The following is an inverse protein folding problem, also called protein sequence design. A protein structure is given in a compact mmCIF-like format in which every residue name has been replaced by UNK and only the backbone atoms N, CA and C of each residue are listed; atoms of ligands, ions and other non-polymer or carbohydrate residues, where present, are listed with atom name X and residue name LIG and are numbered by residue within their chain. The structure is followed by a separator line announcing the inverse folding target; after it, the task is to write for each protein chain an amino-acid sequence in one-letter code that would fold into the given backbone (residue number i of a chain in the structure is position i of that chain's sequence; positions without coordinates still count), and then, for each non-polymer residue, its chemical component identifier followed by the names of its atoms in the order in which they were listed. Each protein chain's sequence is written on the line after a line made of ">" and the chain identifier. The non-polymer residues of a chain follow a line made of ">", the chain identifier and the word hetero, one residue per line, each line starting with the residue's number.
data_IF_608678179854
#
_entry.id   IF_608678179854
#
_cell.length_a   1.000
_cell.length_b   1.000
_cell.length_c   1.000
_cell.angle_alpha   90.00
_cell.angle_beta   90.00
_cell.angle_gamma   90.00
#
_symmetry.space_group_name_H-M   'P 1'
#
loop_
_entity.id
_entity.type
_entity.pdbx_description
1 polymer ?
#
# COMPACT_ATOMS: atom_id res chain seq x y z
N UNK A 1 -5.83 -6.18 26.00
CA UNK A 1 -5.51 -5.79 25.33
C UNK A 1 -4.68 -6.17 24.31
N UNK A 2 -5.18 -6.37 22.73
CA UNK A 2 -4.14 -7.10 21.10
C UNK A 2 -3.08 -6.78 21.30
N UNK A 3 -2.22 -7.38 21.37
CA UNK A 3 -0.54 -7.30 20.80
C UNK A 3 -0.40 -5.72 19.56
N UNK A 4 -1.47 -6.15 19.03
CA UNK A 4 -1.77 -4.76 17.58
C UNK A 4 -1.92 -4.15 18.67
N UNK A 5 -2.83 -3.53 18.92
CA UNK A 5 -3.09 -2.54 19.93
C UNK A 5 -1.98 -1.94 20.66
N UNK A 6 -0.91 -2.59 21.22
CA UNK A 6 -0.01 -1.90 21.86
C UNK A 6 1.08 -1.76 20.81
N UNK A 7 1.43 -2.02 19.83
CA UNK A 7 2.32 -2.14 18.38
C UNK A 7 1.87 -0.62 17.47
N UNK A 8 0.43 -0.13 17.70
CA UNK A 8 0.13 0.63 17.10
C UNK A 8 0.18 2.01 17.95
N UNK A 9 -0.01 1.55 19.41
CA UNK A 9 0.18 2.82 20.51
C UNK A 9 1.55 3.37 20.46
N UNK A 10 2.91 2.50 20.47
CA UNK A 10 4.42 2.68 20.24
C UNK A 10 4.59 3.23 18.87
N UNK A 11 4.10 3.00 17.48
CA UNK A 11 3.84 3.50 16.48
C UNK A 11 3.75 4.61 16.11
N UNK A 12 2.43 5.01 16.50
CA UNK A 12 2.23 6.40 17.02
C UNK A 12 2.61 7.34 17.98
N UNK A 13 3.83 6.57 18.54
CA UNK A 13 4.32 7.91 19.71
C UNK A 13 5.85 8.04 19.11
N UNK A 14 6.24 7.16 17.81
CA UNK A 14 7.32 7.27 17.98
C UNK A 14 7.17 8.40 16.99
N UNK A 15 5.82 8.36 15.63
CA UNK A 15 5.58 9.59 14.67
C UNK A 15 5.59 10.87 15.56
N UNK A 16 4.88 10.92 16.49
CA UNK A 16 4.37 12.13 17.37
C UNK A 16 6.19 13.06 17.77
N UNK A 17 6.92 12.02 18.14
CA UNK A 17 8.14 12.40 18.79
C UNK A 17 8.82 12.99 17.63
N UNK A 18 8.40 12.46 16.02
CA UNK A 18 10.07 12.44 15.49
C UNK A 18 10.61 11.92 15.31
N UNK A 19 11.01 10.50 15.77
CA UNK A 19 12.17 9.41 15.65
C UNK A 19 11.65 8.46 14.18
N UNK A 20 11.79 9.05 13.35
CA UNK A 20 11.52 8.77 11.65
C UNK A 20 12.77 9.13 10.84
N UNK A 21 14.27 8.23 11.57
CA UNK A 21 15.96 8.23 11.20
C UNK A 21 15.95 9.66 10.65
N UNK A 22 15.75 10.88 10.42
CA UNK A 22 16.73 11.97 10.23
C UNK A 22 17.94 12.01 11.25
N UNK A 23 18.82 11.60 11.08
CA UNK A 23 20.04 11.66 11.94
C UNK A 23 20.47 11.31 12.76
N UNK A 24 20.26 10.45 13.19
CA UNK A 24 20.66 9.44 14.56
C UNK A 24 21.57 7.95 13.43
N UNK A 25 22.07 7.33 13.99
CA UNK A 25 23.22 5.99 13.52
C UNK A 25 22.41 5.23 14.17
N UNK A 26 21.69 5.15 15.04
CA UNK A 26 20.73 3.95 15.59
C UNK A 26 19.38 3.83 14.92
N UNK A 27 18.88 2.90 14.71
CA UNK A 27 17.44 2.04 14.19
C UNK A 27 16.54 2.89 15.48
N UNK A 28 15.63 3.45 14.48
CA UNK A 28 14.33 4.40 15.04
C UNK A 28 13.92 3.33 15.73
N UNK A 29 12.83 3.82 16.85
CA UNK A 29 11.93 2.45 17.62
C UNK A 29 10.83 2.50 16.17
N UNK A 30 10.79 3.27 15.62
CA UNK A 30 9.98 2.84 14.70
C UNK A 30 9.99 1.97 13.80
N UNK A 31 11.81 1.81 13.12
CA UNK A 31 12.19 0.78 12.07
C UNK A 31 11.99 -0.73 12.67
N UNK A 32 11.78 -0.38 14.40
CA UNK A 32 11.93 -1.62 15.01
C UNK A 32 10.43 -2.33 15.19
N UNK A 33 9.16 -1.70 14.54
CA UNK A 33 8.20 -2.41 14.56
C UNK A 33 7.14 -2.88 13.49
N UNK A 34 6.62 -4.24 13.30
CA UNK A 34 5.79 -4.53 12.75
C UNK A 34 5.30 -3.98 11.54
N UNK A 35 5.78 -3.76 10.49
CA UNK A 35 4.83 -3.09 9.34
C UNK A 35 4.53 -3.88 8.42
N UNK A 36 2.91 -3.83 7.37
CA UNK A 36 2.91 -4.52 6.00
C UNK A 36 2.80 -3.45 4.85
N UNK A 37 4.10 -3.68 4.19
CA UNK A 37 4.39 -3.34 2.71
C UNK A 37 3.30 -4.12 1.97
N UNK A 38 2.62 -3.14 0.93
CA UNK A 38 2.53 -3.54 -0.25
C UNK A 38 2.73 -3.38 -1.56
N UNK A 39 3.35 -4.45 -2.14
CA UNK A 39 4.19 -4.31 -2.95
C UNK A 39 3.45 -5.19 -4.40
N UNK A 40 3.67 -4.75 -5.62
CA UNK A 40 3.44 -4.97 -6.89
C UNK A 40 3.34 -3.97 -7.99
N UNK A 41 3.45 -4.38 -9.17
CA UNK A 41 3.22 -3.65 -10.61
C UNK A 41 2.12 -2.88 -10.36
N UNK A 42 2.61 -1.80 -11.31
CA UNK A 42 1.46 -1.13 -11.93
C UNK A 42 0.20 -1.45 -12.19
N UNK A 43 -0.72 -0.42 -11.72
CA UNK A 43 -2.07 -1.18 -11.77
C UNK A 43 -2.08 -2.79 -11.39
N UNK A 44 -1.36 -3.67 -10.59
CA UNK A 44 -1.99 -4.47 -9.83
C UNK A 44 -2.95 -4.72 -8.89
N UNK A 45 -3.47 -3.31 -8.39
CA UNK A 45 -4.93 -3.29 -7.44
C UNK A 45 -4.00 -2.86 -6.29
N UNK A 46 -2.90 -2.86 -5.72
CA UNK A 46 -2.39 -2.28 -4.45
C UNK A 46 -3.63 -1.51 -3.98
N UNK A 47 -3.74 0.12 -4.02
CA UNK A 47 -4.58 0.62 -3.68
C UNK A 47 -6.01 0.02 -3.58
N UNK A 48 -6.24 -0.20 -4.07
CA UNK A 48 -8.09 -1.06 -4.48
C UNK A 48 -7.93 -2.10 -3.13
N UNK A 49 -6.63 -2.82 -2.81
CA UNK A 49 -6.48 -3.97 -1.88
C UNK A 49 -6.68 -2.66 -0.29
N UNK A 50 -6.07 -1.83 -0.38
CA UNK A 50 -5.77 -0.91 0.80
C UNK A 50 -7.11 -0.22 1.32
N UNK A 51 -7.58 0.52 0.37
CA UNK A 51 -9.04 1.07 0.62
C UNK A 51 -10.41 0.42 0.84
N UNK A 52 -10.08 -1.78 0.13
CA UNK A 52 -10.98 -1.95 0.81
C UNK A 52 -10.85 -2.83 2.36
N UNK A 53 -9.72 -2.54 2.87
CA UNK A 53 -9.21 -2.56 4.11
C UNK A 53 -9.80 -1.59 4.73
N UNK A 54 -9.99 -0.52 4.53
CA UNK A 54 -10.02 0.91 5.39
C UNK A 54 -11.83 1.24 5.01
N UNK A 55 -12.84 0.40 3.87
CA UNK A 55 -13.57 0.45 3.55
C UNK A 55 -14.10 2.13 2.94
N UNK A 56 -12.95 2.12 2.60
CA UNK A 56 -13.17 3.77 1.74
C UNK A 56 -12.67 4.27 0.89
N UNK A 57 -12.70 4.94 -0.39
CA UNK A 57 -12.19 5.67 -1.13
C UNK A 57 -11.25 7.11 -0.93
N UNK A 58 -9.84 6.60 -0.41
CA UNK A 58 -9.41 7.84 -0.39
C UNK A 58 -7.87 8.01 -0.93
N UNK A 59 -7.69 7.04 -1.80
CA UNK A 59 -6.53 6.82 -2.61
C UNK A 59 -6.57 8.08 -3.55
N UNK A 60 -5.84 8.32 -4.12
CA UNK A 60 -5.71 9.39 -5.36
C UNK A 60 -5.56 7.95 -6.65
N UNK A 61 -6.07 8.20 -7.91
CA UNK A 61 -6.78 7.84 -8.90
C UNK A 61 -6.31 8.01 -10.14
N UNK A 62 -5.72 7.67 -11.33
CA UNK A 62 -5.48 8.23 -12.04
C UNK A 62 -4.22 6.98 -13.60
N UNK A 63 -4.37 7.90 -14.53
CA UNK A 63 -3.26 7.11 -15.41
C UNK A 63 -2.23 7.22 -15.22
N UNK A 64 -0.80 6.87 -14.89
CA UNK A 64 0.69 6.56 -15.16
C UNK A 64 0.85 6.35 -13.53
N UNK A 65 2.06 6.85 -12.96
CA UNK A 65 2.71 6.79 -11.91
C UNK A 65 1.75 7.60 -11.01
N UNK A 66 0.84 7.15 -9.81
CA UNK A 66 0.10 7.84 -9.58
C UNK A 66 0.37 7.82 -7.84
N UNK A 67 0.61 6.67 -7.81
CA UNK A 67 1.33 6.75 -6.16
C UNK A 67 2.90 7.31 -6.40
N UNK A 68 3.58 8.57 -5.98
CA UNK A 68 4.65 9.14 -6.33
C UNK A 68 5.24 9.02 -4.86
N UNK A 69 5.39 8.88 -3.87
CA UNK A 69 5.62 8.76 -2.41
C UNK A 69 5.39 7.68 -1.60
N UNK A 70 5.91 7.33 -0.95
CA UNK A 70 5.24 6.46 0.32
C UNK A 70 4.38 6.57 0.34
N UNK A 71 3.55 6.34 0.70
CA UNK A 71 2.02 6.40 2.07
C UNK A 71 2.07 5.64 3.40
N UNK A 72 2.49 5.99 4.25
CA UNK A 72 2.12 5.40 5.61
C UNK A 72 1.24 5.54 6.53
N UNK A 73 0.32 4.43 6.17
CA UNK A 73 -1.27 4.33 7.00
C UNK A 73 -1.81 3.72 8.37
N UNK A 74 -1.75 4.54 8.44
CA UNK A 74 -2.08 3.87 10.52
C UNK A 74 -3.46 4.13 10.40
N UNK A 75 -4.18 2.91 11.11
CA UNK A 75 -5.75 2.36 10.97
C UNK A 75 -5.88 2.17 12.80
N UNK A 76 -6.58 3.16 13.44
CA UNK A 76 -7.08 3.01 14.65
C UNK A 76 -8.28 2.57 14.83
N UNK A 77 -8.39 1.75 15.32
CA UNK A 77 -9.73 1.49 15.58
C UNK A 77 -10.59 2.19 17.01
N UNK A 78 -11.68 3.01 16.79
CA UNK A 78 -12.41 3.71 17.69
C UNK A 78 -13.49 3.11 18.50
N UNK A 79 -14.00 3.33 19.90
CA UNK A 79 -15.32 2.35 20.09
C UNK A 79 -16.45 2.93 19.78
N UNK A 80 -16.27 4.60 19.80
CA UNK A 80 -17.01 5.32 19.29
C UNK A 80 -16.95 6.73 18.57
N UNK A 81 -18.03 6.79 17.87
CA UNK A 81 -17.45 8.97 17.38
C UNK A 81 -17.55 8.81 15.83
N UNK A 82 -17.50 9.86 15.47
CA UNK A 82 -17.29 9.65 13.67
C UNK A 82 -16.11 9.61 12.96
N UNK A 83 -16.17 8.91 11.86
CA UNK A 83 -14.47 8.99 11.75
C UNK A 83 -13.87 9.90 11.05
N UNK A 84 -12.51 10.19 11.13
CA UNK A 84 -11.73 10.90 10.90
C UNK A 84 -10.17 10.59 10.37
N UNK A 85 -9.59 11.58 9.90
CA UNK A 85 -8.21 11.13 8.99
C UNK A 85 -7.51 12.40 9.82
N UNK A 86 -6.32 11.92 9.55
CA UNK A 86 -5.28 13.36 9.85
C UNK A 86 -4.10 13.32 9.65
N UNK A 87 -3.31 14.18 9.13
CA UNK A 87 -2.24 13.96 8.60
C UNK A 87 -0.96 14.60 9.44
N UNK A 88 0.08 14.03 9.56
CA UNK A 88 1.01 14.01 10.41
C UNK A 88 1.50 15.99 9.98
N UNK A 89 1.40 16.00 8.48
CA UNK A 89 2.17 17.49 8.12
C UNK A 89 0.83 18.49 8.39
N UNK A 90 -0.03 18.12 8.68
CA UNK A 90 -1.25 19.26 9.00
C UNK A 90 -2.17 18.56 10.51
N UNK A 91 -0.52 19.13 11.70
CA UNK A 91 -1.39 18.78 12.98
C UNK A 91 -2.48 19.81 13.14
N UNK A 92 -3.58 19.12 14.05
CA UNK A 92 -5.19 19.48 14.40
C UNK A 92 -5.87 19.43 13.26
N UNK A 93 -5.79 19.27 11.89
CA UNK A 93 -6.68 19.27 11.25
C UNK A 93 -7.25 18.01 10.97
N UNK A 94 -8.74 18.33 11.21
CA UNK A 94 -9.12 16.61 11.23
C UNK A 94 -10.03 16.49 9.71
N UNK A 95 -10.16 15.50 8.71
CA UNK A 95 -11.06 15.24 7.66
C UNK A 95 -11.43 14.53 8.08
N UNK A 96 -12.84 14.68 7.90
CA UNK A 96 -14.26 13.98 7.74
C UNK A 96 -14.77 13.21 6.64
N UNK A 97 -14.18 13.79 6.04
CA UNK A 97 -14.10 13.95 4.24
C UNK A 97 -13.25 13.25 3.71
N UNK A 98 -13.37 11.93 2.87
CA UNK A 98 -11.81 11.18 2.57
C UNK A 98 -12.05 11.74 1.25
N UNK A 99 -12.89 12.32 0.27
CA UNK A 99 -12.31 12.98 -1.01
C UNK A 99 -11.21 14.43 -0.39
N UNK A 100 -11.77 15.01 0.20
CA UNK A 100 -10.88 15.76 1.14
C UNK A 100 -9.13 15.16 1.45
N UNK A 101 -9.72 14.04 2.25
CA UNK A 101 -7.48 13.23 2.32
C UNK A 101 -7.50 12.89 0.54
N UNK A 102 -8.17 11.97 -0.02
CA UNK A 102 -7.23 12.30 -1.17
C UNK A 102 -6.69 12.96 -1.92
N UNK A 103 -7.98 14.25 -2.03
CA UNK A 103 -6.84 15.60 -2.73
C UNK A 103 -5.47 16.10 -1.80
N UNK A 104 -5.75 16.07 -0.64
CA UNK A 104 -4.68 16.52 0.37
C UNK A 104 -3.55 15.49 -0.15
N UNK A 105 -3.41 14.23 -0.28
CA UNK A 105 -2.44 13.26 -0.59
C UNK A 105 -1.98 13.47 -2.35
N UNK A 106 -2.93 13.90 -2.98
CA UNK A 106 -2.30 14.88 -4.28
C UNK A 106 -1.35 15.91 -3.87
N UNK A 107 -1.79 17.18 -3.17
CA UNK A 107 -1.23 17.96 -2.94
C UNK A 107 -0.15 18.14 -2.54
N UNK A 108 0.28 17.18 -1.24
CA UNK A 108 1.46 16.88 -0.62
C UNK A 108 2.08 16.15 -1.57
N UNK A 109 1.90 15.83 -2.17
CA UNK A 109 2.42 15.18 -3.19
C UNK A 109 3.27 15.69 -4.43
N UNK A 110 2.10 16.44 -4.89
CA UNK A 110 2.54 17.78 -6.03
C UNK A 110 3.87 18.49 -5.22
N UNK A 111 3.45 19.11 -4.10
CA UNK A 111 4.59 19.92 -3.17
C UNK A 111 5.68 19.58 -3.32
N UNK A 112 5.88 18.06 -2.64
CA UNK A 112 7.30 17.59 -2.35
C UNK A 112 8.26 17.35 -4.41
N UNK A 113 7.12 16.71 -4.82
CA UNK A 113 8.14 16.48 -6.46
C UNK A 113 7.76 17.58 -7.13
N UNK A 114 7.13 18.49 -7.00
CA UNK A 114 6.73 19.32 -8.09
C UNK A 114 5.57 19.09 -8.70
N UNK A 115 4.40 19.59 -9.36
CA UNK A 115 3.33 19.81 -10.46
C UNK A 115 3.67 19.04 -11.75
N UNK A 116 5.03 19.59 -12.37
CA UNK A 116 5.36 19.19 -13.36
C UNK A 116 6.20 17.78 -13.66
N UNK A 117 6.98 17.83 -12.27
CA UNK A 117 7.80 16.93 -12.36
C UNK A 117 6.98 15.31 -11.92
N UNK A 118 7.83 14.20 -12.82
CA UNK A 118 7.00 13.12 -12.92
C UNK A 118 7.98 11.88 -11.96
N UNK A 119 8.81 13.27 -10.78
CA UNK A 119 10.09 12.59 -9.99
C UNK A 119 9.22 11.82 -8.73
N UNK A 120 9.96 10.58 -8.05
CA UNK A 120 9.41 10.63 -6.58
C UNK A 120 10.35 10.91 -5.85
N UNK A 121 9.58 10.65 -4.59
CA UNK A 121 10.30 10.88 -3.43
C UNK A 121 9.97 9.92 -2.50
N UNK A 122 11.40 9.63 -1.96
CA UNK A 122 11.26 8.69 -1.05
C UNK A 122 10.54 9.04 0.80
N UNK A 123 10.35 10.73 0.82
CA UNK A 123 10.16 10.98 2.07
C UNK A 123 8.32 10.36 2.50
N UNK A 124 7.72 9.93 3.06
CA UNK A 124 6.56 9.20 3.53
C UNK A 124 5.58 10.26 4.06
N UNK A 125 4.66 10.26 2.84
CA UNK A 125 3.27 10.75 3.46
C UNK A 125 2.79 9.96 4.75
N UNK A 126 2.71 10.32 6.05
CA UNK A 126 1.98 10.30 7.25
C UNK A 126 0.10 10.29 7.02
N UNK A 127 -0.46 9.02 6.93
CA UNK A 127 -2.45 9.38 7.10
C UNK A 127 -2.91 8.74 8.52
N UNK A 128 -3.01 9.22 9.68
CA UNK A 128 -3.73 7.81 10.54
C UNK A 128 -5.74 8.36 9.94
N UNK A 129 -5.98 6.96 10.18
CA UNK A 129 -7.32 6.86 9.97
C UNK A 129 -8.20 6.53 11.38
N UNK A 130 -8.93 7.08 11.68
CA UNK A 130 -9.33 6.63 12.94
C UNK A 130 -11.44 6.40 12.67
N UNK A 131 -11.25 5.17 12.93
CA UNK A 131 -12.72 4.46 12.69
C UNK A 131 -13.19 3.13 13.50
N UNK A 132 -14.44 3.11 13.78
CA UNK A 132 -15.37 1.95 14.43
C UNK A 132 -15.08 0.20 13.62
N UNK A 133 -14.74 0.97 12.54
CA UNK A 133 -14.94 -0.02 11.61
C UNK A 133 -13.46 -1.13 10.93
N UNK A 134 -12.56 -0.13 11.44
CA UNK A 134 -11.12 -1.04 11.19
C UNK A 134 -10.36 -1.31 12.52
N UNK A 135 -9.13 -2.09 12.10
CA UNK A 135 -8.04 -2.69 12.64
C UNK A 135 -7.46 -1.83 13.13
N UNK A 136 -6.85 -1.98 14.27
CA UNK A 136 -5.41 -1.20 14.61
C UNK A 136 -4.29 -2.19 13.57
N UNK A 137 -3.76 -0.85 12.92
CA UNK A 137 -3.09 -1.63 11.59
C UNK A 137 -1.99 -0.38 10.99
N UNK A 138 -0.85 -1.07 10.81
CA UNK A 138 0.25 0.06 10.21
C UNK A 138 0.33 -0.68 8.53
N UNK A 139 -0.18 0.04 7.64
CA UNK A 139 0.28 -0.38 6.21
C UNK A 139 0.91 0.82 5.45
N UNK A 140 2.15 0.08 4.28
CA UNK A 140 2.52 1.23 3.73
C UNK A 140 2.32 1.02 1.93
N UNK A 141 1.64 1.66 1.45
CA UNK A 141 1.64 1.44 0.22
C UNK A 141 2.74 2.36 -0.48
N UNK A 142 3.08 1.37 -1.26
CA UNK A 142 4.76 2.13 -2.05
C UNK A 142 4.14 1.95 -3.47
N UNK A 143 4.87 3.11 -4.47
CA UNK A 143 4.61 3.00 -5.58
C UNK A 143 4.92 2.04 -6.52
N UNK A 144 4.17 1.39 -7.68
CA UNK A 144 4.02 0.34 -8.20
C UNK A 144 5.07 -0.02 -9.05
N UNK A 145 5.72 -1.01 -9.03
CA UNK A 145 7.19 -1.47 -10.02
C UNK A 145 6.11 -1.39 -11.65
N UNK A 146 7.50 -0.33 -12.11
CA UNK A 146 7.36 0.03 -13.52
C UNK A 146 8.08 -0.92 -14.81
N UNK A 147 8.18 -1.24 -15.82
CA UNK A 147 9.02 -1.58 -16.54
C UNK A 147 9.82 -0.57 -17.52
N UNK A 148 8.92 -0.01 -17.89
CA UNK A 148 9.34 1.24 -18.46
C UNK A 148 9.04 2.85 -18.09
N UNK A 149 10.15 3.95 -18.56
CA UNK A 149 9.78 5.16 -18.09
C UNK A 149 9.17 5.81 -19.64
N UNK A 150 7.61 6.66 -18.86
CA UNK A 150 7.01 7.51 -20.22
C UNK A 150 7.31 8.45 -20.30
N UNK A 151 6.81 9.34 -21.16
CA UNK A 151 7.32 10.75 -21.50
C UNK A 151 7.88 11.38 -20.54
N UNK A 152 8.79 12.75 -20.19
CA UNK A 152 8.67 12.65 -19.25
C UNK A 152 9.46 12.47 -17.89
N UNK A 153 9.73 11.61 -17.88
CA UNK A 153 10.25 10.60 -16.13
C UNK A 153 11.54 10.27 -16.34
N UNK A 154 12.55 10.85 -15.57
CA UNK A 154 13.92 10.39 -15.83
C UNK A 154 13.91 8.78 -16.01
N UNK A 155 15.08 8.50 -16.67
CA UNK A 155 15.19 6.99 -17.15
C UNK A 155 15.71 5.92 -16.07
N UNK A 156 16.08 6.94 -14.82
CA UNK A 156 16.62 6.12 -13.56
C UNK A 156 14.96 6.07 -13.12
N UNK A 157 13.96 6.15 -13.08
CA UNK A 157 12.61 5.81 -12.66
C UNK A 157 12.19 4.60 -11.85
N UNK A 158 12.28 3.64 -12.83
CA UNK A 158 12.30 2.18 -12.71
C UNK A 158 13.26 1.60 -11.63
N UNK A 159 14.95 1.87 -11.82
CA UNK A 159 15.58 2.02 -10.61
C UNK A 159 14.78 2.60 -9.50
N UNK A 160 14.30 3.94 -8.97
CA UNK A 160 14.30 4.43 -8.48
C UNK A 160 13.22 4.22 -7.77
N UNK A 161 12.63 3.88 -8.48
CA UNK A 161 10.74 3.29 -7.75
C UNK A 161 11.21 1.74 -7.10
N UNK A 162 12.28 1.24 -7.63
CA UNK A 162 12.78 -0.45 -7.00
C UNK A 162 13.54 -0.36 -6.00
N UNK A 163 14.29 0.66 -5.75
CA UNK A 163 15.34 0.89 -4.85
C UNK A 163 14.80 1.58 -3.56
N UNK A 164 13.32 2.32 -3.63
CA UNK A 164 12.58 2.44 -2.62
C UNK A 164 11.63 1.90 -2.30
N UNK A 165 11.09 0.78 -2.59
CA UNK A 165 10.45 -0.51 -2.59
C UNK A 165 11.57 -1.33 -2.10
N UNK A 166 12.78 -1.61 -2.03
CA UNK A 166 13.58 -2.43 -1.64
C UNK A 166 14.03 -1.94 0.17
N UNK A 167 13.75 -0.65 0.02
CA UNK A 167 14.57 0.11 1.21
C UNK A 167 13.20 0.08 2.34
N UNK A 168 12.01 -0.45 1.84
CA UNK A 168 10.82 -0.87 2.65
C UNK A 168 11.33 -2.38 3.37
N UNK A 169 11.24 -2.76 2.13
CA UNK A 169 10.82 -4.42 2.26
C UNK A 169 11.82 -5.65 2.37
N UNK A 170 13.33 -4.86 2.70
CA UNK A 170 14.57 -5.26 3.16
C UNK A 170 14.65 -5.28 4.53
N UNK A 171 13.61 -4.81 5.39
CA UNK A 171 13.65 -5.07 6.86
C UNK A 171 13.18 -5.97 7.07
N UNK A 172 13.49 -6.97 8.26
CA UNK A 172 13.27 -8.13 8.41
C UNK A 172 11.89 -8.41 9.38
N UNK A 173 11.52 -7.09 10.02
CA UNK A 173 10.60 -7.04 10.49
C UNK A 173 8.86 -6.51 9.68
N UNK A 174 9.35 -6.89 8.36
CA UNK A 174 8.59 -6.04 7.34
C UNK A 174 7.15 -7.17 7.33
N UNK A 175 6.39 -7.03 6.74
CA UNK A 175 5.80 -8.13 6.50
C UNK A 175 5.26 -7.82 4.57
N UNK A 176 5.88 -8.51 3.66
CA UNK A 176 5.50 -8.15 2.38
C UNK A 176 4.02 -8.99 1.79
N UNK A 177 3.19 -7.90 1.41
CA UNK A 177 1.76 -8.69 0.93
C UNK A 177 2.10 -8.04 -0.95
N UNK A 178 2.29 -9.25 -1.32
CA UNK A 178 2.69 -9.31 -2.88
C UNK A 178 1.56 -9.33 -3.45
N UNK A 179 0.90 -7.94 -4.21
CA UNK A 179 -0.18 -8.05 -4.96
C UNK A 179 0.29 -8.49 -6.62
N UNK A 180 -0.28 -9.52 -6.53
CA UNK A 180 -0.36 -10.24 -8.07
C UNK A 180 -1.58 -10.09 -8.56
N UNK A 181 -2.28 -9.64 -9.89
CA UNK A 181 -3.50 -9.66 -10.90
C UNK A 181 -3.06 -11.17 -11.72
N UNK A 182 -4.79 -11.52 -11.21
CA UNK A 182 -5.11 -13.09 -11.70
C UNK A 182 -5.09 -12.89 -12.92
N UNK A 183 -5.28 -11.74 -14.07
CA UNK A 183 -5.34 -11.84 -15.89
C UNK A 183 -3.35 -11.86 -16.12
N UNK A 184 -2.77 -12.39 -15.71
CA UNK A 184 -1.27 -12.21 -16.19
C UNK A 184 -0.45 -13.18 -15.39
N UNK A 185 0.24 -13.91 -16.21
CA UNK A 185 1.24 -14.93 -15.96
C UNK A 185 1.39 -14.79 -14.53
N UNK A 186 1.89 -15.43 -13.57
CA UNK A 186 2.03 -14.99 -11.79
C UNK A 186 3.84 -15.50 -12.28
N UNK A 187 4.18 -16.08 -13.17
CA UNK A 187 5.94 -15.72 -13.94
C UNK A 187 6.00 -14.79 -13.80
N UNK A 188 5.56 -13.60 -14.50
CA UNK A 188 6.11 -11.94 -14.64
C UNK A 188 5.74 -11.29 -13.35
N UNK A 189 5.42 -11.95 -12.36
CA UNK A 189 4.69 -10.82 -11.30
C UNK A 189 5.99 -10.13 -10.27
N UNK A 190 6.13 -9.03 -10.86
CA UNK A 190 7.40 -7.93 -10.50
C UNK A 190 7.27 -8.11 -8.72
N UNK A 191 5.89 -8.49 -8.14
CA UNK A 191 5.98 -8.71 -6.77
C UNK A 191 6.19 -10.03 -6.14
N UNK A 192 6.33 -10.89 -6.89
CA UNK A 192 6.72 -12.25 -5.94
C UNK A 192 8.56 -12.63 -6.11
N UNK A 193 8.87 -11.95 -7.85
CA UNK A 193 10.06 -11.45 -8.12
C UNK A 193 10.68 -10.75 -7.04
N UNK A 194 10.47 -9.79 -6.22
CA UNK A 194 10.95 -8.50 -5.62
C UNK A 194 10.88 -9.41 -3.89
N UNK A 195 9.62 -9.99 -3.75
CA UNK A 195 9.34 -10.19 -2.57
C UNK A 195 10.90 -11.84 -2.34
N UNK A 196 11.00 -12.64 -3.39
CA UNK A 196 11.60 -13.70 -3.09
C UNK A 196 12.86 -13.30 -3.41
N UNK A 197 14.10 -11.99 -3.50
CA UNK A 197 14.96 -11.60 -3.12
C UNK A 197 15.10 -11.13 -2.09
N UNK A 198 14.21 -10.61 -1.27
CA UNK A 198 14.23 -10.08 0.39
C UNK A 198 13.90 -10.85 1.20
N UNK A 199 13.33 -11.84 0.80
CA UNK A 199 12.65 -12.72 1.84
C UNK A 199 12.84 -14.16 0.83
N UNK A 200 14.12 -14.98 0.73
CA UNK A 200 13.75 -15.90 0.01
C UNK A 200 12.88 -17.56 0.69
N UNK A 201 12.71 -17.52 2.15
CA UNK A 201 12.00 -18.32 2.82
C UNK A 201 10.33 -18.43 2.50
N UNK A 202 10.59 -17.04 2.05
CA UNK A 202 8.57 -16.78 2.50
C UNK A 202 8.02 -16.60 3.82
N UNK A 203 8.87 -16.45 4.66
CA UNK A 203 8.40 -16.55 6.46
C UNK A 203 7.61 -15.31 6.68
N UNK A 204 7.79 -14.19 5.56
CA UNK A 204 7.12 -13.20 5.98
C UNK A 204 6.03 -12.63 4.87
N UNK A 205 6.21 -13.43 3.55
CA UNK A 205 5.63 -12.55 2.29
C UNK A 205 4.09 -13.27 1.73
N UNK A 206 2.71 -12.32 1.79
CA UNK A 206 1.56 -13.40 1.79
C UNK A 206 1.62 -13.15 0.20
N UNK A 207 0.92 -13.83 -0.07
CA UNK A 207 0.51 -13.86 -1.62
C UNK A 207 -0.46 -13.17 -1.84
N UNK A 208 -1.11 -12.13 -2.35
CA UNK A 208 -2.58 -11.39 -2.96
C UNK A 208 -2.80 -11.45 -4.30
N UNK A 209 -4.17 -12.45 -4.48
CA UNK A 209 -4.35 -12.70 -5.90
C UNK A 209 -5.64 -11.49 -6.36
N UNK A 210 -5.41 -10.41 -7.19
CA UNK A 210 -6.18 -9.51 -7.71
C UNK A 210 -6.74 -9.72 -9.46
N UNK A 211 -7.99 -8.86 -9.44
CA UNK A 211 -8.56 -9.48 -10.99
C UNK A 211 -8.61 -10.75 -11.14
N UNK A 212 -9.24 -11.65 -10.46
CA UNK A 212 -9.53 -12.70 -10.48
C UNK A 212 -11.16 -12.79 -11.51
N UNK A 213 -11.91 -11.98 -11.33
CA UNK A 213 -12.60 -11.25 -12.68
C UNK A 213 -12.84 -11.24 -13.61
N UNK A 214 -11.52 -10.92 -14.53
CA UNK A 214 -10.79 -10.29 -15.23
C UNK A 214 -10.04 -11.72 -16.01
N UNK A 215 -9.98 -12.73 -15.47
CA UNK A 215 -9.46 -13.77 -16.26
C UNK A 215 -9.85 -13.82 -17.53
N UNK A 216 -9.34 -14.59 -18.61
CA UNK A 216 -9.48 -14.89 -19.99
C UNK A 216 -10.43 -16.46 -20.21
N UNK A 217 -11.38 -16.15 -20.52
CA UNK A 217 -12.52 -17.50 -20.78
C UNK A 217 -11.98 -18.60 -20.88
N UNK A 218 -12.16 -19.79 -20.06
CA UNK A 218 -11.53 -20.78 -20.36
C UNK A 218 -10.27 -21.25 -19.11
N UNK A 219 -9.60 -20.10 -18.52
CA UNK A 219 -8.98 -19.88 -17.86
C UNK A 219 -9.07 -19.80 -16.05
N UNK A 220 -9.08 -20.23 -15.31
CA UNK A 220 -9.14 -20.05 -13.60
C UNK A 220 -8.01 -19.92 -12.85
N UNK A 221 -8.28 -19.21 -11.38
CA UNK A 221 -7.49 -19.09 -10.02
C UNK A 221 -6.78 -20.53 -9.68
N UNK A 222 -7.70 -21.20 -9.74
CA UNK A 222 -7.54 -22.55 -8.62
C UNK A 222 -6.32 -22.81 -8.26
N UNK A 223 -5.29 -23.42 -9.19
CA UNK A 223 -4.53 -23.74 -8.68
C UNK A 223 -3.67 -22.90 -8.45
N UNK A 224 -3.67 -21.57 -8.32
CA UNK A 224 -2.87 -20.97 -7.42
C UNK A 224 -3.65 -20.59 -6.63
N UNK A 225 -4.71 -20.45 -6.06
CA UNK A 225 -5.02 -20.13 -4.67
C UNK A 225 -4.80 -21.50 -3.84
N UNK A 226 -4.96 -23.04 -4.13
CA UNK A 226 -4.80 -23.92 -3.76
C UNK A 226 -3.13 -24.36 -3.68
N UNK A 227 -2.49 -24.03 -4.02
CA UNK A 227 -0.91 -23.35 -3.87
C UNK A 227 -0.41 -24.22 -4.97
N UNK A 228 -0.45 -24.92 -5.47
CA UNK A 228 -0.48 -25.64 -6.61
C UNK A 228 0.44 -25.48 -7.96
N UNK A 229 0.45 -23.95 -8.30
CA UNK A 229 0.97 -23.02 -9.42
C UNK A 229 1.91 -22.70 -9.06
N UNK A 230 1.91 -21.94 -7.88
CA UNK A 230 3.19 -21.46 -7.13
C UNK A 230 2.76 -21.42 -5.25
N UNK A 231 3.96 -22.37 -4.94
CA UNK A 231 4.09 -22.51 -3.50
C UNK A 231 4.33 -21.31 -2.95
N UNK A 232 3.78 -21.10 -1.69
CA UNK A 232 3.78 -19.53 -0.46
C UNK A 232 3.90 -20.41 0.69
N UNK A 233 4.53 -20.03 1.46
CA UNK A 233 4.63 -20.53 2.90
C UNK A 233 3.60 -20.52 3.69
N UNK A 234 2.42 -19.24 3.00
CA UNK A 234 1.04 -19.17 3.53
C UNK A 234 0.15 -19.26 2.55
N UNK A 235 -1.25 -19.49 2.53
CA UNK A 235 -2.42 -19.68 1.27
C UNK A 235 -2.65 -18.84 0.59
N UNK A 236 -2.64 -18.25 -0.85
CA UNK A 236 -3.26 -17.17 -1.29
C UNK A 236 -4.50 -16.83 -1.07
N UNK A 237 -4.49 -15.57 -1.40
CA UNK A 237 -5.93 -15.06 -0.69
C UNK A 237 -6.47 -14.23 -2.44
N UNK A 238 -7.46 -14.75 -2.47
CA UNK A 238 -7.86 -14.42 -3.78
C UNK A 238 -8.36 -13.16 -3.48
N UNK A 239 -9.14 -11.83 -4.05
CA UNK A 239 -9.62 -10.92 -4.03
C UNK A 239 -10.17 -9.91 -5.09
N UNK A 240 -11.63 -9.79 -4.92
CA UNK A 240 -12.23 -8.89 -6.19
C UNK A 240 -12.87 -7.52 -5.33
N UNK A 241 -11.60 -6.66 -6.19
CA UNK A 241 -12.46 -5.72 -6.17
C UNK A 241 -13.02 -4.74 -6.76
N UNK A 242 -13.35 -3.61 -6.83
CA UNK A 242 -14.22 -2.42 -7.86
C UNK A 242 -13.36 -2.39 -9.46
N UNK A 243 -14.22 -2.74 -10.15
CA UNK A 243 -13.98 -2.35 -11.81
C UNK A 243 -13.41 -0.70 -11.57
N UNK A 244 -12.95 0.03 -12.41
CA UNK A 244 -12.74 1.09 -12.96
C UNK A 244 -14.37 1.63 -13.30
N UNK A 245 -15.22 0.66 -13.92
CA UNK A 245 -16.41 1.67 -14.08
C UNK A 245 -16.98 1.59 -12.57
N UNK A 246 -17.04 0.86 -11.58
CA UNK A 246 -17.59 1.09 -10.61
C UNK A 246 -17.36 2.28 -9.65
N UNK A 247 -16.17 2.36 -9.82
CA UNK A 247 -15.38 3.45 -9.21
C UNK A 247 -15.68 4.81 -9.94
N UNK A 248 -15.84 4.95 -11.15
CA UNK A 248 -16.35 6.03 -11.91
C UNK A 248 -17.53 6.41 -11.71
N UNK A 249 -18.90 5.10 -11.50
CA UNK A 249 -19.67 5.41 -11.19
C UNK A 249 -20.04 5.84 -9.46
N UNK A 250 -19.21 5.81 -8.61
CA UNK A 250 -19.30 5.95 -7.18
C UNK A 250 -20.10 4.83 -6.91
N UNK A 251 -20.30 3.78 -6.78
CA UNK A 251 -20.69 2.20 -6.21
C UNK A 251 -19.56 1.99 -4.93
N UNK A 252 -20.94 2.16 -4.03
CA UNK A 252 -20.38 1.83 -2.64
C UNK A 252 -19.79 0.33 -2.77
N UNK A 253 -18.82 0.50 -2.19
CA UNK A 253 -18.07 -0.63 -1.35
C UNK A 253 -18.78 -2.32 -1.29
N UNK A 254 -19.53 -2.13 -0.46
CA UNK A 254 -20.53 -2.95 -0.21
C UNK A 254 -21.41 -3.62 -1.12
N UNK A 255 -21.36 -2.49 -2.23
CA UNK A 255 -22.84 -2.77 -3.06
C UNK A 255 -21.45 -3.63 -4.37
N UNK A 256 -20.74 -3.68 -4.36
CA UNK A 256 -19.78 -4.35 -5.15
C UNK A 256 -18.77 -5.30 -5.02
N UNK A 257 -19.35 -5.92 -3.66
CA UNK A 257 -18.95 -7.13 -3.03
C UNK A 257 -20.01 -8.24 -3.97
#
# INVERSE_FOLDING_TARGET
>A
ESLISLVNKIQRACTALGDHGEGSSLPTLWDSLPAIAVVGGQSSGKSSVLESVVGKDFLPRGAGIVTRRPLVLQLHRIDEGKEYAEFMHLPKKKFSDFAAVRQEISDETDRETGRSSKVISTVPIHLSIFSPNVVNLTLVDLPGLTKVAVDGQPESIVQDIENMVRSFIEKPNCIILAISPANQDLATSDAIKISREVDPKGDRTFGVLTKIDLMDQGTNAVDILEGRGYKLRYPWVGVVNRSQADINKSVDMIAAR
#
